data_IF_084299691133
#
_entry.id   IF_084299691133
#
_cell.length_a   1.000
_cell.length_b   1.000
_cell.length_c   1.000
_cell.angle_alpha   90.00
_cell.angle_beta   90.00
_cell.angle_gamma   90.00
#
_symmetry.space_group_name_H-M   'P 1'
#
loop_
_entity.id
_entity.type
_entity.pdbx_description
1 polymer ?
#
# COMPACT_ATOMS: atom_id res chain seq x y z
N UNK A 1 12.33 3.16 -10.50
CA UNK A 1 13.10 3.96 -11.59
C UNK A 1 12.29 5.42 -11.68
N UNK A 2 13.31 6.44 -11.16
CA UNK A 2 12.53 7.63 -11.33
C UNK A 2 12.21 8.42 -12.80
N UNK A 3 11.81 9.50 -13.30
CA UNK A 3 12.16 10.56 -14.48
C UNK A 3 13.10 11.62 -14.16
N UNK A 4 14.06 11.43 -14.22
CA UNK A 4 15.09 12.62 -14.12
C UNK A 4 14.78 13.83 -14.47
N UNK A 5 13.69 14.38 -15.26
CA UNK A 5 13.10 15.45 -14.73
C UNK A 5 12.07 15.95 -13.78
N UNK A 6 11.86 15.08 -12.85
CA UNK A 6 11.27 15.23 -11.54
C UNK A 6 11.63 15.52 -9.84
N UNK A 7 11.22 16.91 -9.84
CA UNK A 7 11.80 16.98 -8.06
C UNK A 7 11.18 16.06 -7.31
N UNK A 8 11.45 14.76 -7.02
CA UNK A 8 10.12 14.48 -5.90
C UNK A 8 9.99 15.32 -4.45
N UNK A 9 8.81 15.90 -3.93
CA UNK A 9 8.55 16.34 -3.02
C UNK A 9 7.40 15.77 -2.07
N UNK A 10 7.49 15.59 -1.06
CA UNK A 10 6.53 15.51 0.10
C UNK A 10 5.70 16.20 0.44
N UNK A 11 6.00 17.57 0.36
CA UNK A 11 5.10 18.76 0.88
C UNK A 11 4.35 19.03 -0.37
N UNK A 12 3.11 19.83 -1.00
CA UNK A 12 2.16 20.38 -1.74
C UNK A 12 2.80 21.29 -2.07
N UNK A 13 1.70 21.73 -3.23
CA UNK A 13 1.80 23.17 -3.68
C UNK A 13 2.08 24.41 -2.50
N UNK A 14 1.94 24.57 -1.38
CA UNK A 14 1.40 25.11 -0.40
C UNK A 14 3.18 24.83 0.38
N UNK A 15 3.79 23.90 1.08
CA UNK A 15 4.77 23.58 2.03
C UNK A 15 4.33 22.93 2.55
N UNK A 16 2.84 22.12 2.60
CA UNK A 16 2.27 21.25 3.72
C UNK A 16 2.63 19.63 3.38
N UNK A 17 3.14 18.86 4.35
CA UNK A 17 3.27 17.58 3.89
C UNK A 17 2.13 16.79 3.50
N UNK A 18 2.63 16.21 2.76
CA UNK A 18 0.97 15.48 1.93
C UNK A 18 0.84 14.11 3.30
N UNK A 19 1.95 13.66 3.57
CA UNK A 19 1.59 12.84 5.05
C UNK A 19 2.59 12.51 5.68
N UNK A 20 2.18 11.81 6.82
CA UNK A 20 3.30 11.27 7.86
C UNK A 20 4.61 10.68 6.87
N UNK A 21 5.98 10.29 7.33
CA UNK A 21 7.01 9.45 7.18
C UNK A 21 6.40 8.10 7.39
N UNK A 22 6.28 7.20 6.55
CA UNK A 22 5.67 6.26 6.53
C UNK A 22 6.81 4.65 6.63
N UNK A 23 7.43 5.08 5.59
CA UNK A 23 9.10 3.89 5.46
C UNK A 23 10.04 4.99 5.39
N UNK A 24 11.28 4.62 6.38
CA UNK A 24 12.41 5.67 6.72
C UNK A 24 13.54 4.48 5.49
N UNK A 25 13.82 5.30 5.07
CA UNK A 25 15.58 5.00 3.92
C UNK A 25 16.44 4.80 5.07
N UNK A 26 16.99 4.18 5.56
CA UNK A 26 18.35 4.24 6.59
C UNK A 26 19.73 5.16 5.54
N UNK A 27 19.42 4.53 4.64
CA UNK A 27 20.78 5.26 3.32
C UNK A 27 20.58 6.30 3.16
N UNK A 28 19.42 6.66 2.27
CA UNK A 28 18.79 7.99 1.67
C UNK A 28 17.77 8.15 2.26
N UNK A 29 17.42 9.66 2.72
CA UNK A 29 16.07 9.90 3.11
C UNK A 29 15.56 10.60 1.97
N UNK A 30 16.13 10.78 0.52
CA UNK A 30 15.14 11.05 -0.56
C UNK A 30 14.72 9.51 -0.85
N UNK A 31 14.72 8.77 -0.51
CA UNK A 31 14.13 7.44 -1.21
C UNK A 31 12.71 7.02 0.29
N UNK A 32 12.50 7.94 1.43
CA UNK A 32 11.66 7.95 2.59
C UNK A 32 10.10 7.68 1.22
N UNK A 33 9.44 7.36 2.27
CA UNK A 33 8.09 6.88 1.32
C UNK A 33 7.01 7.33 2.96
N UNK A 34 5.94 8.00 1.77
CA UNK A 34 5.20 8.90 2.62
C UNK A 34 4.05 8.07 2.77
N UNK A 35 2.66 8.08 4.11
CA UNK A 35 1.74 7.55 3.62
C UNK A 35 0.72 8.23 3.44
N UNK A 36 0.70 8.53 1.89
CA UNK A 36 -0.47 9.05 1.51
C UNK A 36 -1.70 8.07 0.54
N UNK A 37 -2.42 7.50 1.56
CA UNK A 37 -3.17 6.38 0.85
C UNK A 37 -4.36 7.46 0.03
N UNK A 38 -5.05 8.34 -0.06
CA UNK A 38 -5.46 8.98 -1.07
C UNK A 38 -5.35 10.01 -2.11
N UNK A 39 -3.57 9.59 -2.14
CA UNK A 39 -3.06 9.66 -3.75
C UNK A 39 -3.55 8.50 -4.45
N UNK A 40 -3.70 7.46 -3.88
CA UNK A 40 -4.34 6.58 -5.44
C UNK A 40 -5.88 7.27 -6.13
N UNK A 41 -6.70 7.91 -5.37
CA UNK A 41 -7.54 8.15 -5.87
C UNK A 41 -6.92 9.71 -6.82
N UNK A 42 -6.35 10.59 -6.53
CA UNK A 42 -5.70 11.35 -7.43
C UNK A 42 -5.11 10.99 -8.75
N UNK A 43 -4.54 9.80 -8.59
CA UNK A 43 -4.20 9.65 -9.53
C UNK A 43 -5.13 8.66 -10.86
N UNK A 44 -6.26 7.95 -10.17
CA UNK A 44 -7.18 7.36 -10.98
C UNK A 44 -8.06 8.52 -11.51
N UNK A 45 -8.23 8.99 -10.77
CA UNK A 45 -9.00 10.35 -11.96
C UNK A 45 -8.45 11.44 -12.54
N UNK A 46 -7.08 11.48 -12.65
CA UNK A 46 -6.44 12.06 -13.45
C UNK A 46 -6.22 11.27 -14.63
N UNK A 47 -5.57 9.44 -14.40
CA UNK A 47 -5.73 8.89 -15.49
C UNK A 47 -7.43 8.85 -16.19
N UNK A 48 -8.90 9.19 -15.56
CA UNK A 48 -9.87 9.20 -15.94
C UNK A 48 -9.85 10.88 -17.01
N UNK A 49 -9.77 11.16 -15.89
CA UNK A 49 -9.69 12.83 -17.43
C UNK A 49 -8.53 13.29 -18.26
N UNK A 50 -7.26 13.10 -18.05
CA UNK A 50 -6.30 12.72 -19.22
C UNK A 50 -6.53 11.88 -20.10
N UNK A 51 -6.85 10.70 -20.06
CA UNK A 51 -7.23 9.54 -21.02
C UNK A 51 -8.31 9.03 -21.43
N UNK A 52 -9.26 9.34 -20.89
CA UNK A 52 -10.91 9.58 -21.40
C UNK A 52 -11.16 7.72 -20.85
N UNK A 53 -10.92 8.41 -19.01
CA UNK A 53 -11.80 6.66 -18.17
C UNK A 53 -11.26 5.96 -19.27
N UNK A 54 -9.70 5.12 -19.25
CA UNK A 54 -9.50 3.90 -19.88
C UNK A 54 -9.50 3.12 -18.62
N UNK A 55 -9.65 1.33 -19.30
CA UNK A 55 -9.60 0.45 -18.54
C UNK A 55 -8.26 0.73 -17.74
N UNK A 56 -8.34 -0.03 -16.22
CA UNK A 56 -7.10 0.22 -15.47
C UNK A 56 -7.19 -0.50 -14.33
N UNK A 57 -5.92 -0.95 -14.25
CA UNK A 57 -5.77 -2.49 -13.66
C UNK A 57 -4.82 -1.71 -12.76
N UNK A 58 -5.11 -2.00 -11.49
CA UNK A 58 -3.26 -1.54 -10.71
C UNK A 58 -2.65 -2.45 -10.33
N UNK A 59 -1.62 -2.25 -11.15
CA UNK A 59 -0.46 -3.86 -11.22
C UNK A 59 0.02 -3.93 -10.01
N UNK A 60 0.36 -2.87 -9.57
CA UNK A 60 1.78 -2.88 -7.98
C UNK A 60 0.68 -2.00 -7.12
N UNK A 61 0.41 -2.52 -5.44
CA UNK A 61 0.91 -1.72 -4.52
C UNK A 61 1.19 -2.33 -3.62
N UNK A 62 1.75 -1.58 -2.66
CA UNK A 62 2.30 -2.01 -1.10
C UNK A 62 3.20 -1.52 -0.68
N UNK A 63 4.15 -1.83 0.10
CA UNK A 63 4.87 -0.75 0.95
C UNK A 63 6.56 -2.49 1.57
N UNK A 64 7.60 -1.64 1.38
CA UNK A 64 8.31 -2.52 2.26
C UNK A 64 8.39 -2.32 3.60
N UNK A 65 8.80 -3.99 4.32
CA UNK A 65 9.47 -3.91 5.47
C UNK A 65 10.81 -3.96 5.98
N UNK A 66 11.38 -3.85 6.93
CA UNK A 66 12.97 -4.22 6.90
C UNK A 66 13.07 -5.79 6.92
N UNK A 67 13.53 -6.44 6.60
CA UNK A 67 14.60 -7.81 6.06
C UNK A 67 14.80 -8.52 7.23
N UNK A 68 15.69 -8.04 8.15
CA UNK A 68 16.27 -8.36 9.36
C UNK A 68 14.95 -8.73 10.45
N UNK A 69 13.70 -8.16 10.33
CA UNK A 69 12.82 -8.10 11.81
C UNK A 69 12.60 -10.21 11.49
N UNK A 70 12.97 -10.47 12.94
CA UNK A 70 12.56 -11.35 13.73
C UNK A 70 11.55 -12.45 12.97
N UNK A 71 11.01 -13.62 12.59
CA UNK A 71 10.44 -14.37 11.80
C UNK A 71 8.69 -14.18 12.18
N UNK A 72 9.11 -13.83 13.54
CA UNK A 72 7.42 -13.45 14.20
C UNK A 72 7.13 -12.19 13.91
N UNK A 73 7.79 -11.18 13.97
CA UNK A 73 7.48 -10.23 14.12
C UNK A 73 7.37 -9.92 12.64
N UNK A 74 8.01 -10.14 11.64
CA UNK A 74 7.67 -10.16 10.29
C UNK A 74 6.55 -10.76 10.00
N UNK A 75 5.83 -11.84 10.72
CA UNK A 75 4.79 -12.55 10.61
C UNK A 75 3.39 -11.58 10.49
N UNK A 76 3.40 -10.53 11.85
CA UNK A 76 2.46 -9.83 12.39
C UNK A 76 2.11 -9.23 11.75
N UNK A 77 2.98 -8.30 11.16
CA UNK A 77 3.00 -7.20 10.00
C UNK A 77 1.57 -6.34 9.78
N UNK A 78 0.70 -6.09 10.90
CA UNK A 78 -0.68 -4.84 11.10
C UNK A 78 -0.19 -3.89 10.57
N UNK A 79 0.72 -3.31 10.34
CA UNK A 79 0.57 -1.79 9.47
C UNK A 79 0.72 -2.51 7.78
N UNK A 80 0.65 -3.24 6.94
CA UNK A 80 0.56 -3.49 5.81
C UNK A 80 -1.06 -3.78 5.56
N UNK A 81 -1.96 -4.67 6.89
CA UNK A 81 -3.17 -4.75 6.82
C UNK A 81 -3.62 -3.09 6.63
N UNK A 82 -3.06 -1.81 7.29
CA UNK A 82 -3.88 -0.76 8.11
C UNK A 82 -3.45 0.12 6.34
N UNK A 83 -2.15 -0.05 5.31
CA UNK A 83 -2.03 -0.30 4.14
C UNK A 83 -2.81 0.11 3.08
N UNK A 84 -3.06 -1.44 3.26
CA UNK A 84 -3.82 -2.10 2.28
C UNK A 84 -5.34 -1.88 2.11
N UNK A 85 -5.88 -1.70 3.36
CA UNK A 85 -7.45 -1.29 3.68
C UNK A 85 -7.24 0.41 3.81
N UNK A 86 -6.53 0.99 4.06
CA UNK A 86 -6.53 2.93 3.26
C UNK A 86 -6.70 2.70 1.98
N UNK A 87 -5.35 2.37 1.04
CA UNK A 87 -5.47 2.50 -0.32
C UNK A 87 -6.64 1.88 -1.12
N UNK A 88 -7.13 0.59 -0.71
CA UNK A 88 -8.64 0.18 -1.14
C UNK A 88 -9.95 0.85 -1.01
N UNK A 89 -9.94 1.49 0.16
CA UNK A 89 -10.27 2.12 0.59
C UNK A 89 -10.61 3.02 -0.42
N UNK A 90 -9.74 4.07 -0.94
CA UNK A 90 -9.89 5.64 -1.30
C UNK A 90 -10.06 5.06 -2.82
N UNK A 91 -9.45 3.84 -3.04
CA UNK A 91 -9.49 3.33 -4.67
C UNK A 91 -11.32 2.75 -5.06
N UNK A 92 -11.72 2.34 -4.30
CA UNK A 92 -13.34 1.84 -3.87
C UNK A 92 -14.02 3.38 -4.05
N UNK A 93 -13.57 3.85 -3.09
CA UNK A 93 -14.71 5.44 -3.28
C UNK A 93 -14.36 6.20 -4.53
N UNK A 94 -13.10 6.19 -5.05
CA UNK A 94 -12.97 7.02 -6.33
C UNK A 94 -13.90 6.19 -7.42
N UNK A 95 -13.73 4.91 -7.23
CA UNK A 95 -14.51 4.35 -8.47
C UNK A 95 -16.25 4.49 -8.16
N UNK A 96 -16.66 4.73 -6.94
CA UNK A 96 -17.91 4.66 -7.06
C UNK A 96 -18.38 5.80 -6.98
N UNK A 97 -17.73 7.06 -6.58
CA UNK A 97 -17.80 8.75 -6.60
C UNK A 97 -17.62 9.05 -8.14
N UNK A 98 -16.49 9.04 -8.50
CA UNK A 98 -16.06 9.24 -10.03
C UNK A 98 -16.17 8.26 -11.21
N UNK A 99 -16.95 7.08 -11.20
CA UNK A 99 -16.88 6.02 -11.93
C UNK A 99 -15.78 5.81 -12.78
N UNK A 100 -14.93 5.59 -12.25
CA UNK A 100 -13.62 5.56 -12.65
C UNK A 100 -13.57 4.02 -13.30
N UNK A 101 -13.04 3.51 -14.26
CA UNK A 101 -12.96 2.26 -15.39
C UNK A 101 -11.84 1.87 -14.71
N UNK A 102 -12.15 1.19 -13.01
CA UNK A 102 -10.83 -0.09 -12.64
C UNK A 102 -11.08 -1.40 -12.39
N UNK A 103 -10.73 -2.26 -12.99
CA UNK A 103 -11.11 -3.95 -12.98
C UNK A 103 -10.26 -4.89 -12.22
N UNK A 104 -9.41 -3.69 -11.80
CA UNK A 104 -8.13 -5.33 -10.85
C UNK A 104 -7.24 -4.45 -10.05
N UNK A 105 -7.07 -5.04 -8.89
CA UNK A 105 -5.63 -4.76 -8.37
C UNK A 105 -4.44 -5.92 -7.66
N UNK A 106 -3.74 -5.50 -7.33
CA UNK A 106 -2.57 -6.47 -7.80
C UNK A 106 -1.66 -6.16 -6.27
N UNK A 107 -2.15 -7.24 -5.06
CA UNK A 107 -0.93 -6.33 -3.71
C UNK A 107 0.45 -6.61 -4.34
N UNK A 108 1.13 -5.81 -4.29
CA UNK A 108 2.89 -6.08 -4.10
C UNK A 108 3.29 -6.55 -2.89
N UNK A 109 3.40 -8.02 -2.66
CA UNK A 109 4.11 -8.98 -3.66
C UNK A 109 2.87 -10.34 -2.83
N UNK A 110 2.98 -11.30 -3.58
CA UNK A 110 2.45 -12.73 -2.89
C UNK A 110 3.35 -12.99 -2.01
N UNK A 111 4.78 -12.98 -1.96
CA UNK A 111 5.54 -13.54 -1.25
C UNK A 111 7.13 -12.59 -1.50
N UNK A 112 7.51 -12.85 0.10
CA UNK A 112 9.10 -11.85 -0.25
C UNK A 112 9.56 -12.06 -1.11
N UNK A 113 10.60 -11.30 -1.58
CA UNK A 113 11.14 -11.50 -2.92
C UNK A 113 12.55 -10.41 -2.84
N UNK A 114 13.24 -10.72 -4.17
CA UNK A 114 14.66 -9.77 -4.42
C UNK A 114 14.40 -8.42 -4.45
N UNK A 115 14.36 -7.22 -4.15
CA UNK A 115 14.21 -6.01 -4.01
C UNK A 115 15.09 -4.98 -5.00
N UNK A 116 15.56 -5.81 -6.11
CA UNK A 116 16.61 -5.13 -6.82
C UNK A 116 17.79 -4.52 -6.43
N UNK A 117 18.41 -3.21 -6.01
CA UNK A 117 19.01 -2.34 -5.54
C UNK A 117 19.28 -2.57 -3.80
N UNK A 118 18.12 -3.20 -3.49
CA UNK A 118 18.22 -3.65 -1.82
C UNK A 118 18.46 -4.84 -1.77
N UNK A 119 18.16 -5.91 -2.82
CA UNK A 119 18.28 -7.36 -2.18
C UNK A 119 17.03 -7.35 -1.40
N UNK A 120 17.55 -8.30 -0.44
CA UNK A 120 17.02 -9.13 0.47
C UNK A 120 16.76 -8.17 1.58
N UNK A 121 17.02 -7.17 2.17
CA UNK A 121 16.94 -6.12 2.86
C UNK A 121 16.15 -5.76 3.44
N UNK A 122 15.09 -6.21 2.78
CA UNK A 122 13.65 -5.56 3.05
C UNK A 122 12.67 -6.46 2.13
N UNK A 123 11.11 -6.51 2.62
CA UNK A 123 10.24 -7.83 2.55
C UNK A 123 9.24 -6.80 2.14
N UNK A 124 8.61 -7.36 0.62
CA UNK A 124 7.00 -6.43 0.53
C UNK A 124 5.90 -7.50 0.69
N UNK A 125 5.95 -8.58 0.70
CA UNK A 125 5.24 -10.20 0.45
C UNK A 125 4.44 -10.13 1.29
N UNK A 126 3.36 -10.52 1.05
CA UNK A 126 2.25 -11.20 1.86
C UNK A 126 2.31 -12.58 2.79
N UNK A 127 3.37 -13.16 2.05
CA UNK A 127 3.97 -14.56 2.54
C UNK A 127 5.55 -13.92 3.23
N UNK A 128 6.03 -14.49 4.05
CA UNK A 128 7.44 -14.30 4.80
C UNK A 128 8.21 -15.74 3.67
N UNK A 129 8.78 -15.06 3.49
CA UNK A 129 10.43 -16.51 2.59
C UNK A 129 10.85 -16.58 3.49
N UNK A 130 11.32 -18.09 4.35
CA UNK A 130 12.97 -18.17 5.07
C UNK A 130 13.93 -18.19 3.90
N UNK A 131 14.60 -17.11 3.77
CA UNK A 131 16.16 -17.36 2.82
C UNK A 131 16.77 -18.64 3.17
N UNK A 132 16.91 -18.99 4.38
CA UNK A 132 17.60 -20.72 4.91
C UNK A 132 16.81 -21.36 4.28
N UNK A 133 15.73 -21.40 4.16
CA UNK A 133 14.19 -22.39 3.88
C UNK A 133 13.44 -21.65 3.11
N UNK A 134 13.96 -22.17 1.82
CA UNK A 134 12.47 -21.18 0.46
C UNK A 134 11.24 -22.20 0.64
N UNK A 135 11.09 -23.56 1.08
CA UNK A 135 10.09 -23.81 1.63
C UNK A 135 9.33 -23.48 2.45
N UNK A 136 9.69 -22.85 3.63
CA UNK A 136 9.13 -22.20 4.03
C UNK A 136 8.71 -21.03 3.95
N UNK A 137 7.10 -20.89 3.44
CA UNK A 137 6.15 -19.78 2.48
C UNK A 137 5.12 -18.93 3.86
N UNK A 138 5.22 -18.77 5.26
CA UNK A 138 4.17 -18.70 5.96
C UNK A 138 3.27 -17.32 5.69
N UNK A 139 2.02 -17.47 5.62
CA UNK A 139 1.11 -16.19 5.08
C UNK A 139 1.40 -15.68 6.52
N UNK A 140 1.83 -14.22 6.23
CA UNK A 140 1.67 -13.12 7.55
C UNK A 140 0.49 -12.77 7.76
N UNK A 141 0.01 -12.17 8.83
CA UNK A 141 -1.45 -11.27 8.71
C UNK A 141 -1.90 -10.91 7.76
N UNK A 142 -1.34 -9.95 7.27
CA UNK A 142 -1.80 -8.96 5.96
C UNK A 142 -2.21 -10.49 4.80
N UNK A 143 -1.36 -10.99 4.62
CA UNK A 143 -1.83 -12.28 3.75
C UNK A 143 -3.40 -13.03 3.83
N UNK A 144 -2.98 -13.36 5.27
CA UNK A 144 -3.97 -14.57 6.02
C UNK A 144 -5.79 -13.26 5.16
N UNK A 145 -5.35 -11.77 6.23
CA UNK A 145 -6.41 -10.62 5.82
C UNK A 145 -6.77 -10.64 4.22
N UNK A 146 -5.58 -10.45 3.42
CA UNK A 146 -5.96 -10.60 2.04
C UNK A 146 -6.83 -11.74 1.43
N UNK A 147 -6.21 -12.95 1.93
CA UNK A 147 -7.02 -13.99 1.54
C UNK A 147 -9.02 -14.07 1.92
N UNK A 148 -9.05 -13.76 3.28
CA UNK A 148 -10.92 -13.13 3.54
C UNK A 148 -11.15 -12.25 2.90
N UNK A 149 -10.03 -10.74 2.51
CA UNK A 149 -10.78 -10.18 1.63
C UNK A 149 -11.25 -10.09 0.20
N UNK A 150 -10.61 -11.30 -0.27
CA UNK A 150 -10.75 -11.40 -1.66
C UNK A 150 -12.10 -12.86 -1.45
N UNK A 151 -12.12 -13.70 -0.66
CA UNK A 151 -13.19 -14.75 -0.71
C UNK A 151 -14.77 -14.01 -0.07
N UNK A 152 -14.66 -12.90 0.61
CA UNK A 152 -15.43 -12.93 1.39
C UNK A 152 -17.04 -11.93 0.24
N UNK A 153 -18.06 -12.26 -0.36
CA UNK A 153 -18.72 -11.77 -1.36
C UNK A 153 -19.62 -10.48 -0.63
N UNK A 154 -19.88 -11.16 0.65
CA UNK A 154 -20.95 -9.60 1.88
C UNK A 154 -20.10 -9.30 2.66
N UNK A 155 -18.74 -8.42 2.33
CA UNK A 155 -18.24 -7.55 3.44
C UNK A 155 -19.66 -6.36 4.10
N UNK A 156 -19.57 -6.75 5.54
CA UNK A 156 -19.99 -5.14 6.08
C UNK A 156 -19.52 -4.15 6.25
N UNK A 157 -19.76 -3.08 4.78
CA UNK A 157 -19.14 -2.31 3.83
C UNK A 157 -18.36 -1.50 4.66
N UNK A 158 -18.24 -1.35 6.18
CA UNK A 158 -17.65 -0.56 7.15
C UNK A 158 -16.04 -1.06 7.85
N UNK A 159 -16.32 -2.72 8.11
CA UNK A 159 -15.21 -3.07 9.58
C UNK A 159 -13.80 -3.44 8.87
N UNK A 160 -14.07 -3.80 7.43
CA UNK A 160 -12.74 -4.43 6.87
C UNK A 160 -12.24 -3.17 6.12
N UNK A 161 -12.42 -1.84 6.56
CA UNK A 161 -11.85 -0.51 5.84
C UNK A 161 -11.39 0.24 6.53
N UNK A 162 -11.30 -0.15 8.04
CA UNK A 162 -10.88 0.71 9.07
C UNK A 162 -9.44 0.49 9.23
N UNK A 163 -8.15 1.23 8.75
CA UNK A 163 -7.07 1.34 9.09
C UNK A 163 -6.93 1.91 10.64
N UNK A 164 -6.34 1.62 11.48
CA UNK A 164 -5.64 1.62 12.90
C UNK A 164 -5.17 2.94 12.74
N UNK A 165 -4.64 3.29 11.55
CA UNK A 165 -3.40 4.62 11.38
C UNK A 165 -4.56 6.03 11.31
N UNK A 166 -4.98 6.27 12.38
CA UNK A 166 -5.74 7.54 11.95
C UNK A 166 -4.68 8.83 12.42
N UNK A 167 -3.85 9.56 11.64
CA UNK A 167 -2.56 9.89 11.89
C UNK A 167 -2.95 11.80 12.30
N UNK A 168 -4.58 12.07 12.21
CA UNK A 168 -5.03 12.81 12.89
C UNK A 168 -5.92 13.42 13.25
N UNK A 169 -6.27 13.57 14.63
CA UNK A 169 -7.22 13.81 14.94
C UNK A 169 -8.62 12.90 15.29
N UNK A 170 -8.26 11.50 15.72
CA UNK A 170 -8.86 10.60 16.39
C UNK A 170 -10.03 10.08 14.95
N UNK A 171 -9.75 10.66 13.57
CA UNK A 171 -10.79 10.56 12.85
C UNK A 171 -10.79 9.02 11.99
N UNK A 172 -11.76 8.43 12.28
CA UNK A 172 -11.89 7.05 11.78
C UNK A 172 -11.80 7.31 10.26
N UNK A 173 -11.61 6.33 9.14
CA UNK A 173 -11.95 6.41 7.49
C UNK A 173 -13.35 6.74 7.40
N UNK A 174 -14.53 6.48 7.89
CA UNK A 174 -15.65 6.84 8.34
C UNK A 174 -15.77 8.20 8.55
N UNK A 175 -14.95 9.17 9.24
CA UNK A 175 -14.84 10.65 9.55
C UNK A 175 -13.74 11.47 8.84
N UNK A 176 -13.60 10.76 7.29
CA UNK A 176 -12.71 11.45 6.16
C UNK A 176 -13.41 11.50 4.64
#
# INVERSE_FOLDING_TARGET
>A
MMDAGVTLTYRDINGHAIGPLFTEDKVDAAKNTYYYPEGISYVMDYFKTKYYNPLIYVTENGFSTPGDEPHEAAKLDCKRIDYLCSHLYFLSKVIKEKHVNVKGYFAWSLGDNYEFCKGFTVRFGLSYIDWNNITDRDLKQSGKWYKKFIITKDLPKKDFLRSSLTFEKKKKFADA
#
